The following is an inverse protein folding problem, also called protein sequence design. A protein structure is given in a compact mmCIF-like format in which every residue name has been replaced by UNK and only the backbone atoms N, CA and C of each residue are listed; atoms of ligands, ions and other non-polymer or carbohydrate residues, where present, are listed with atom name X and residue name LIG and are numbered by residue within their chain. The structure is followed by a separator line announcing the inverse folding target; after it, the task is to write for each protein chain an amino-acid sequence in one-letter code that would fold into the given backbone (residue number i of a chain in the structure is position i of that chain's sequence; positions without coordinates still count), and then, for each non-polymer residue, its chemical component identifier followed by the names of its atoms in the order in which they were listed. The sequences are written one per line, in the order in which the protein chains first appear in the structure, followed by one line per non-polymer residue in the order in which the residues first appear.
data_IF_342526519552
#
_entry.id   IF_342526519552
#
_cell.length_a   1.000
_cell.length_b   1.000
_cell.length_c   1.000
_cell.angle_alpha   90.00
_cell.angle_beta   90.00
_cell.angle_gamma   90.00
#
_symmetry.space_group_name_H-M   'P 1'
#
loop_
_entity.id
_entity.type
_entity.pdbx_description
1 polymer ?
#
# COMPACT_ATOMS: atom_id res chain seq x y z
N UNK A 1 46.76 -24.39 -4.62
CA UNK A 1 45.78 -23.53 -3.64
C UNK A 1 45.13 -22.54 -4.06
N UNK A 2 45.50 -21.93 -5.53
CA UNK A 2 45.04 -21.12 -6.56
C UNK A 2 43.23 -21.27 -6.91
N UNK A 3 43.20 -22.41 -7.24
CA UNK A 3 41.59 -22.93 -7.98
C UNK A 3 40.71 -23.07 -6.34
N UNK A 4 41.00 -23.35 -5.34
CA UNK A 4 40.71 -23.49 -3.88
C UNK A 4 40.06 -22.14 -3.57
N UNK A 5 40.80 -21.24 -3.22
CA UNK A 5 40.61 -19.90 -3.08
C UNK A 5 39.53 -19.09 -3.83
N UNK A 6 40.14 -19.95 -5.68
CA UNK A 6 38.89 -18.99 -6.81
C UNK A 6 37.56 -19.41 -6.27
N UNK A 7 37.68 -21.00 -6.26
CA UNK A 7 36.56 -21.73 -5.38
C UNK A 7 35.58 -21.08 -4.63
N UNK A 8 35.82 -20.60 -3.15
CA UNK A 8 36.11 -20.39 -2.11
C UNK A 8 34.97 -19.14 -2.16
N UNK A 9 36.05 -17.74 -3.35
CA UNK A 9 35.68 -16.64 -3.52
C UNK A 9 34.01 -17.03 -4.05
N UNK A 10 34.18 -17.68 -5.44
CA UNK A 10 32.91 -18.02 -6.33
C UNK A 10 31.82 -18.38 -5.01
N UNK A 11 32.06 -19.27 -4.07
CA UNK A 11 30.93 -19.88 -3.13
C UNK A 11 30.31 -18.38 -2.39
N UNK A 12 31.32 -17.68 -1.86
CA UNK A 12 31.01 -16.70 -0.80
C UNK A 12 30.21 -15.53 -1.68
N UNK A 13 31.10 -15.18 -2.95
CA UNK A 13 29.94 -14.14 -3.54
C UNK A 13 28.55 -15.05 -3.91
N UNK A 14 28.13 -16.13 -4.73
CA UNK A 14 26.49 -16.76 -4.88
C UNK A 14 26.34 -16.42 -3.28
N UNK A 15 26.98 -16.54 -2.10
CA UNK A 15 25.86 -16.89 -0.73
C UNK A 15 25.82 -15.57 -0.32
N UNK A 16 26.25 -14.44 -0.64
CA UNK A 16 26.02 -12.94 -1.01
C UNK A 16 25.00 -12.00 -1.76
N UNK A 17 24.63 -12.28 -2.72
CA UNK A 17 24.15 -12.01 -3.50
C UNK A 17 22.54 -13.11 -3.31
N UNK A 18 22.28 -13.92 -2.68
CA UNK A 18 20.80 -14.43 -2.46
C UNK A 18 20.06 -13.57 -1.55
N UNK A 19 19.73 -12.20 -1.93
CA UNK A 19 18.12 -11.38 -1.82
C UNK A 19 17.58 -12.47 -1.37
N UNK A 20 17.31 -12.94 -0.71
CA UNK A 20 16.27 -14.07 0.29
C UNK A 20 15.08 -13.31 -0.21
N UNK A 21 14.31 -13.53 -1.61
CA UNK A 21 13.05 -13.35 -2.01
C UNK A 21 12.30 -14.96 -1.60
N UNK A 22 11.70 -14.97 -0.72
CA UNK A 22 11.12 -16.25 -0.27
C UNK A 22 10.18 -16.98 -1.31
N UNK A 23 10.33 -18.19 -1.52
CA UNK A 23 9.67 -18.38 -2.92
C UNK A 23 8.08 -18.36 -2.30
N UNK A 24 7.32 -18.61 -4.08
CA UNK A 24 5.57 -18.41 -4.03
C UNK A 24 5.48 -20.47 -3.62
N UNK A 25 4.96 -20.71 -2.59
CA UNK A 25 4.36 -22.20 -2.61
C UNK A 25 3.00 -22.28 -2.60
N UNK A 26 1.91 -21.62 -2.83
CA UNK A 26 0.49 -21.61 -3.52
C UNK A 26 0.07 -20.18 -3.90
N UNK A 27 -0.95 -20.59 -4.37
CA UNK A 27 -1.42 -19.24 -5.21
C UNK A 27 -2.71 -19.45 -5.02
N UNK A 28 -3.54 -18.14 -4.45
CA UNK A 28 -5.34 -17.86 -4.30
C UNK A 28 -5.48 -16.72 -5.71
N UNK A 29 -6.96 -16.76 -5.44
CA UNK A 29 -7.68 -15.40 -6.55
C UNK A 29 -7.88 -14.56 -5.37
N UNK A 30 -7.88 -13.22 -5.96
CA UNK A 30 -8.19 -12.10 -5.28
C UNK A 30 -9.79 -12.30 -5.93
N UNK A 31 -9.95 -12.45 -7.28
CA UNK A 31 -11.31 -12.42 -7.46
C UNK A 31 -12.34 -13.66 -6.32
N UNK A 32 -13.80 -13.19 -6.18
CA UNK A 32 -14.62 -13.59 -5.61
C UNK A 32 -14.48 -13.72 -3.53
N UNK A 33 -14.26 -14.66 -3.09
CA UNK A 33 -14.21 -14.31 -1.72
C UNK A 33 -12.87 -15.26 -1.33
N UNK A 34 -11.34 -14.84 -1.41
CA UNK A 34 -10.44 -15.33 -1.13
C UNK A 34 -10.42 -15.77 0.09
N UNK A 35 -11.13 -15.02 1.33
CA UNK A 35 -10.89 -15.91 2.33
C UNK A 35 -11.53 -17.21 3.03
N UNK A 36 -12.41 -17.58 1.70
CA UNK A 36 -12.62 -18.53 2.04
C UNK A 36 -11.57 -20.14 1.33
N UNK A 37 -10.65 -19.22 0.56
CA UNK A 37 -9.81 -20.10 0.17
C UNK A 37 -8.49 -20.57 1.56
N UNK A 38 -8.84 -22.21 1.72
CA UNK A 38 -7.73 -22.19 2.85
C UNK A 38 -6.52 -21.89 2.64
N UNK A 39 -5.72 -21.87 1.25
CA UNK A 39 -4.66 -21.56 1.17
C UNK A 39 -4.28 -19.99 1.46
N UNK A 40 -5.18 -19.09 1.13
CA UNK A 40 -5.39 -17.67 1.54
C UNK A 40 -4.40 -16.61 2.54
N UNK A 41 -4.72 -17.38 3.62
CA UNK A 41 -3.74 -16.77 4.81
C UNK A 41 -2.38 -18.19 5.09
N UNK A 42 -1.84 -18.97 4.30
CA UNK A 42 -1.23 -20.19 4.64
C UNK A 42 0.16 -18.38 4.26
N UNK A 43 1.51 -19.46 5.01
CA UNK A 43 2.75 -18.82 4.50
C UNK A 43 3.01 -19.28 3.09
N UNK A 44 3.78 -18.17 2.23
CA UNK A 44 4.10 -18.58 0.80
C UNK A 44 2.87 -18.27 -0.13
N UNK A 45 1.76 -18.39 0.55
CA UNK A 45 0.66 -17.69 -0.64
C UNK A 45 0.43 -16.28 -1.27
N UNK A 46 0.48 -16.63 -2.45
CA UNK A 46 0.04 -15.22 -3.31
C UNK A 46 -0.82 -15.15 -3.68
N UNK A 47 -1.57 -14.39 -3.42
CA UNK A 47 -3.28 -13.73 -3.48
C UNK A 47 -2.74 -12.80 -5.11
N UNK A 48 -3.70 -13.05 -5.90
CA UNK A 48 -3.77 -12.69 -7.88
C UNK A 48 -4.67 -12.71 -8.24
N UNK A 49 -4.78 -11.19 -8.73
CA UNK A 49 -5.75 -10.35 -9.47
C UNK A 49 -6.16 -10.65 -10.83
N UNK A 50 -6.44 -12.33 -10.72
CA UNK A 50 -6.95 -12.88 -11.78
C UNK A 50 -7.52 -12.03 -12.77
N UNK A 51 -8.71 -11.68 -12.48
CA UNK A 51 -9.63 -10.28 -13.73
C UNK A 51 -9.14 -9.08 -13.75
N UNK A 52 -8.11 -8.80 -13.00
CA UNK A 52 -7.78 -7.02 -12.93
C UNK A 52 -8.96 -6.11 -12.29
N UNK A 53 -9.49 -6.71 -11.62
CA UNK A 53 -10.10 -5.58 -10.91
C UNK A 53 -10.18 -4.21 -10.12
N UNK A 54 -8.00 -4.55 -10.34
CA UNK A 54 -7.79 -3.29 -9.71
C UNK A 54 -7.91 -2.09 -10.40
N UNK A 55 -7.70 -2.32 -12.05
CA UNK A 55 -7.42 -1.45 -12.83
C UNK A 55 -8.07 0.06 -13.16
N UNK A 56 -9.43 -0.50 -12.73
CA UNK A 56 -10.34 0.63 -12.58
C UNK A 56 -10.10 1.71 -12.07
N UNK A 57 -9.34 1.40 -10.99
CA UNK A 57 -8.72 2.68 -9.64
C UNK A 57 -7.82 3.44 -10.30
N UNK A 58 -6.42 2.77 -11.10
CA UNK A 58 -5.45 2.97 -11.40
C UNK A 58 -5.51 4.46 -12.36
N UNK A 59 -4.40 5.41 -11.89
CA UNK A 59 -4.60 6.67 -12.77
C UNK A 59 -4.47 8.12 -10.94
N UNK A 60 -4.48 9.31 -11.71
CA UNK A 60 -4.44 10.49 -10.64
C UNK A 60 -5.73 10.68 -10.22
N UNK A 61 -6.45 11.00 -9.06
CA UNK A 61 -7.14 11.74 -8.81
C UNK A 61 -7.51 12.93 -8.25
N UNK A 62 -8.32 13.67 -7.79
CA UNK A 62 -8.39 15.18 -7.37
C UNK A 62 -9.35 15.38 -6.79
N UNK A 63 -9.13 15.95 -5.19
CA UNK A 63 -10.10 16.46 -4.90
C UNK A 63 -9.54 18.00 -4.37
N UNK A 64 -10.58 19.31 -4.66
CA UNK A 64 -9.53 20.25 -4.77
C UNK A 64 -11.11 21.45 -4.07
N UNK A 65 -11.05 21.73 -3.16
CA UNK A 65 -12.25 21.96 -2.44
C UNK A 65 -11.56 22.83 -1.39
N UNK A 66 -12.54 23.80 -0.85
CA UNK A 66 -11.96 24.47 0.59
C UNK A 66 -10.60 24.66 0.69
N UNK A 67 -9.89 25.11 -0.01
CA UNK A 67 -8.19 25.66 -0.08
C UNK A 67 -7.78 24.10 -0.17
N UNK A 68 -8.00 22.94 -0.01
CA UNK A 68 -7.14 21.74 -0.34
C UNK A 68 -7.31 21.45 -2.07
N UNK A 69 -6.18 20.75 -2.02
CA UNK A 69 -5.62 20.46 -3.40
C UNK A 69 -4.79 18.91 -2.91
N UNK A 70 -6.08 17.83 -2.64
CA UNK A 70 -5.37 16.62 -2.32
C UNK A 70 -5.29 15.62 -3.95
N UNK A 71 -4.40 15.40 -4.69
CA UNK A 71 -3.76 14.61 -5.80
C UNK A 71 -3.64 13.38 -5.05
N UNK A 72 -4.55 12.29 -5.71
CA UNK A 72 -3.72 10.98 -5.41
C UNK A 72 -3.46 10.23 -6.35
N UNK A 73 -2.72 9.72 -6.36
CA UNK A 73 -2.10 8.73 -7.63
C UNK A 73 -2.57 6.92 -7.30
N UNK A 74 -2.94 6.62 -8.00
CA UNK A 74 -3.05 4.96 -7.35
C UNK A 74 -2.31 4.09 -9.01
N UNK A 75 -1.91 3.26 -8.10
CA UNK A 75 -0.71 2.61 -9.37
C UNK A 75 -0.61 0.95 -8.63
N UNK A 76 -0.60 -0.13 -9.76
CA UNK A 76 -0.62 -1.48 -9.39
C UNK A 76 0.51 -1.79 -9.01
N UNK A 77 0.35 -3.03 -8.21
CA UNK A 77 1.89 -3.07 -7.66
C UNK A 77 1.66 -4.78 -7.38
N UNK A 78 2.38 -5.55 -8.38
CA UNK A 78 1.99 -7.38 -8.08
C UNK A 78 3.33 -7.69 -7.42
N UNK A 79 2.37 -8.61 -7.00
CA UNK A 79 3.78 -9.82 -5.53
C UNK A 79 4.26 -9.11 -4.67
N UNK A 80 3.35 -7.76 -4.01
CA UNK A 80 3.65 -7.40 -2.97
C UNK A 80 3.74 -8.20 -1.91
N UNK A 81 5.31 -8.50 -1.24
CA UNK A 81 5.06 -9.10 -0.24
C UNK A 81 5.07 -8.39 1.69
N UNK A 82 4.21 -8.75 2.35
CA UNK A 82 4.07 -8.96 3.39
C UNK A 82 4.64 -9.88 4.92
N UNK A 83 5.26 -9.98 5.28
CA UNK A 83 6.32 -10.10 6.45
C UNK A 83 5.32 -9.99 7.43
N UNK A 84 5.07 -11.63 8.50
CA UNK A 84 5.42 -11.24 9.47
C UNK A 84 6.25 -11.51 10.97
N UNK A 85 7.18 -10.56 11.34
CA UNK A 85 8.25 -10.44 11.80
C UNK A 85 8.03 -10.10 13.00
N UNK A 86 8.85 -11.50 13.93
CA UNK A 86 8.60 -11.23 15.66
C UNK A 86 10.11 -11.22 16.06
N UNK A 87 10.76 -10.49 16.77
CA UNK A 87 12.00 -10.33 17.37
C UNK A 87 13.12 -10.19 16.28
N UNK A 88 12.84 -9.77 15.14
CA UNK A 88 13.59 -9.96 14.14
C UNK A 88 13.79 -11.13 13.41
N UNK A 89 12.62 -11.91 13.08
CA UNK A 89 12.74 -13.14 13.21
C UNK A 89 11.68 -12.81 11.98
N UNK A 90 11.57 -13.17 10.73
CA UNK A 90 10.26 -13.64 10.04
C UNK A 90 9.35 -15.27 9.95
N UNK A 91 8.37 -15.07 11.16
CA UNK A 91 7.75 -16.28 10.98
C UNK A 91 6.77 -16.38 10.19
N UNK A 92 6.65 -15.39 8.97
CA UNK A 92 5.95 -15.46 8.01
C UNK A 92 6.10 -15.13 6.44
N UNK A 93 5.30 -15.33 5.65
CA UNK A 93 4.98 -13.86 4.74
C UNK A 93 4.04 -14.40 3.32
N UNK A 94 3.23 -13.46 3.14
CA UNK A 94 2.71 -13.53 1.67
C UNK A 94 2.92 -12.99 0.41
N UNK A 95 1.97 -13.38 -0.34
CA UNK A 95 2.25 -12.16 -1.47
C UNK A 95 1.03 -11.81 -1.97
N UNK A 96 0.71 -10.29 -2.83
CA UNK A 96 -0.37 -10.10 -3.07
C UNK A 96 -0.56 -9.03 -3.87
N UNK A 97 -1.27 -9.03 -4.75
CA UNK A 97 -1.38 -8.05 -5.51
C UNK A 97 -2.28 -6.83 -5.43
N UNK A 98 -1.56 -5.77 -5.15
CA UNK A 98 -2.08 -4.60 -4.39
C UNK A 98 -2.03 -3.70 -5.10
N UNK A 99 -3.21 -2.32 -4.81
CA UNK A 99 -2.61 -1.09 -5.20
C UNK A 99 -2.01 -0.21 -4.40
N UNK A 100 -1.22 0.94 -4.89
CA UNK A 100 -0.35 1.47 -4.17
C UNK A 100 -0.91 3.18 -4.42
N UNK A 101 -0.86 3.67 -3.10
CA UNK A 101 -1.07 5.01 -2.83
C UNK A 101 -0.20 6.18 -2.91
N UNK A 102 0.35 7.17 -3.66
CA UNK A 102 1.12 8.31 -3.47
C UNK A 102 0.26 9.70 -3.62
N UNK A 103 0.31 10.40 -3.07
CA UNK A 103 0.24 11.71 -2.93
C UNK A 103 1.04 13.09 -2.56
N UNK A 104 -0.47 13.99 -3.38
CA UNK A 104 0.38 15.44 -3.00
C UNK A 104 -0.36 15.95 -2.26
N UNK A 105 -0.59 17.36 -1.12
CA UNK A 105 -1.07 17.73 -0.76
C UNK A 105 -1.29 19.14 -0.37
N UNK A 106 -1.83 19.93 -0.72
CA UNK A 106 -1.25 21.49 -0.70
C UNK A 106 -2.63 22.48 0.21
N UNK A 107 -2.01 22.95 0.92
CA UNK A 107 -3.57 23.43 1.66
C UNK A 107 -3.35 25.16 1.61
N UNK A 108 -4.58 26.11 1.56
CA UNK A 108 -4.04 27.22 1.17
C UNK A 108 -2.69 27.96 0.45
N UNK A 109 -2.48 26.85 -0.54
CA UNK A 109 -1.23 27.54 -1.60
C UNK A 109 0.15 26.91 -1.20
N UNK A 110 -0.20 25.50 0.31
CA UNK A 110 1.17 26.06 0.93
C UNK A 110 1.33 24.41 0.58
N UNK A 111 1.92 23.99 -0.33
CA UNK A 111 2.53 22.55 -0.29
C UNK A 111 3.07 21.90 0.90
N UNK A 112 2.34 20.76 1.21
CA UNK A 112 2.38 20.06 3.17
C UNK A 112 3.69 18.68 2.63
N UNK A 113 3.10 18.07 1.32
CA UNK A 113 3.73 16.57 0.84
C UNK A 113 3.56 16.46 -0.44
N UNK A 114 4.35 15.77 -1.08
CA UNK A 114 4.11 15.23 -2.65
C UNK A 114 5.48 14.31 -2.76
N UNK A 115 4.70 13.10 -2.91
CA UNK A 115 5.50 11.77 -3.24
C UNK A 115 5.00 11.34 -4.84
N UNK A 116 4.21 11.97 -5.17
CA UNK A 116 3.64 11.30 -6.78
C UNK A 116 4.70 10.88 -7.92
N UNK A 117 5.61 10.98 -7.65
CA UNK A 117 7.00 10.75 -8.34
C UNK A 117 7.82 10.00 -8.26
N UNK A 118 7.42 9.26 -6.60
CA UNK A 118 8.95 9.05 -5.55
C UNK A 118 9.11 7.61 -5.99
N UNK A 119 9.98 6.93 -5.89
CA UNK A 119 10.02 5.01 -5.87
C UNK A 119 9.96 4.65 -4.70
N UNK A 120 8.70 4.06 -4.49
CA UNK A 120 8.42 3.15 -3.36
C UNK A 120 8.71 2.08 -3.30
N UNK A 121 9.43 1.51 -1.84
CA UNK A 121 9.54 0.34 -1.19
C UNK A 121 8.55 -0.58 -1.13
N UNK A 122 9.35 -1.86 -1.48
CA UNK A 122 8.18 -2.85 -1.06
C UNK A 122 7.27 -3.36 0.42
N UNK A 123 7.80 -2.17 1.50
CA UNK A 123 7.13 -2.38 2.65
C UNK A 123 6.31 -1.07 3.02
N UNK A 124 6.13 -0.19 1.89
CA UNK A 124 5.05 0.97 2.18
C UNK A 124 3.61 0.56 2.10
N UNK A 125 3.11 1.49 3.61
CA UNK A 125 1.94 1.22 3.84
C UNK A 125 0.79 1.42 3.40
N UNK A 126 0.86 2.51 2.86
CA UNK A 126 -0.23 3.48 1.60
C UNK A 126 -0.77 2.36 1.00
N UNK A 127 -1.40 1.29 0.65
CA UNK A 127 -2.15 0.29 0.31
C UNK A 127 -3.19 -0.38 0.31
N UNK A 128 -3.67 -0.74 -0.57
CA UNK A 128 -5.03 -1.35 -0.75
C UNK A 128 -5.53 -2.56 -1.88
N UNK A 129 -6.28 -3.77 -1.46
CA UNK A 129 -6.94 -4.59 -2.05
C UNK A 129 -8.05 -4.68 -2.40
N UNK A 130 -8.35 -4.71 -4.08
CA UNK A 130 -9.71 -5.15 -3.81
C UNK A 130 -10.00 -6.74 -3.80
N UNK A 131 -11.11 -7.32 -3.22
CA UNK A 131 -11.55 -8.31 -3.16
C UNK A 131 -12.86 -8.04 -3.92
N UNK A 132 -13.27 -9.78 -4.79
CA UNK A 132 -14.09 -9.59 -5.43
C UNK A 132 -15.77 -9.34 -5.07
N UNK A 133 -15.82 -9.77 -3.88
CA UNK A 133 -16.59 -10.02 -3.42
C UNK A 133 -17.30 -8.64 -2.57
N UNK A 134 -16.25 -7.52 -2.39
CA UNK A 134 -16.92 -6.04 -2.21
C UNK A 134 -16.30 -4.84 -3.48
N UNK A 135 -17.06 -4.24 -3.75
CA UNK A 135 -17.14 -3.14 -4.62
C UNK A 135 -16.35 -1.96 -4.25
N UNK A 136 -15.92 -1.97 -3.53
CA UNK A 136 -14.13 -0.96 -3.25
C UNK A 136 -13.06 -2.09 -3.05
N UNK A 137 -12.07 -0.86 -3.21
CA UNK A 137 -10.70 -1.54 -2.70
C UNK A 137 -10.37 -1.01 -0.84
N UNK A 138 -10.01 -1.93 -0.13
CA UNK A 138 -9.33 -1.82 1.24
C UNK A 138 -8.57 -1.61 2.14
N UNK A 139 -7.97 -1.01 2.34
CA UNK A 139 -6.43 -1.14 2.83
C UNK A 139 -5.90 0.02 3.96
N UNK A 140 -4.73 0.55 4.15
CA UNK A 140 -4.18 1.33 4.73
C UNK A 140 -3.83 2.75 4.07
N UNK A 141 -4.10 3.65 5.02
CA UNK A 141 -3.37 4.85 4.11
C UNK A 141 -2.81 5.74 5.22
N UNK A 142 -1.33 6.11 5.14
CA UNK A 142 -0.28 6.91 5.92
C UNK A 142 -0.65 8.51 5.52
N UNK A 143 -1.03 9.27 6.28
CA UNK A 143 -1.08 10.62 5.82
C UNK A 143 0.70 10.80 6.09
N UNK A 144 1.34 10.77 5.54
CA UNK A 144 2.76 11.15 6.11
C UNK A 144 3.46 12.38 6.03
N UNK A 145 2.18 13.53 6.75
CA UNK A 145 2.56 14.98 7.14
C UNK A 145 2.33 14.94 8.36
N UNK A 146 1.88 14.34 9.29
CA UNK A 146 1.85 13.96 10.24
C UNK A 146 2.02 12.37 10.65
N UNK A 147 2.68 11.46 10.07
CA UNK A 147 3.07 10.17 10.08
C UNK A 147 1.48 9.66 10.77
N UNK A 148 0.72 9.15 10.22
CA UNK A 148 -0.88 8.96 11.22
C UNK A 148 -0.97 7.97 10.14
N UNK A 149 -1.32 6.43 10.75
CA UNK A 149 -2.08 5.78 9.43
C UNK A 149 -3.55 5.63 10.01
N UNK A 150 -4.22 5.22 9.07
CA UNK A 150 -5.42 4.69 9.00
C UNK A 150 -5.92 3.66 7.99
N UNK A 151 -7.21 2.90 8.50
CA UNK A 151 -8.12 2.22 7.55
C UNK A 151 -8.71 3.43 6.27
N UNK A 152 -8.60 2.66 5.18
CA UNK A 152 -9.27 3.46 3.63
C UNK A 152 -9.67 2.61 2.85
N UNK A 153 -10.95 2.80 2.33
CA UNK A 153 -11.37 2.38 0.94
C UNK A 153 -11.53 3.70 -0.14
N UNK A 154 -11.52 2.99 -1.37
CA UNK A 154 -11.62 3.43 -2.47
C UNK A 154 -12.71 2.52 -3.48
N UNK A 155 -13.24 3.44 -3.83
CA UNK A 155 -14.61 2.87 -4.57
C UNK A 155 -14.95 3.60 -5.87
N UNK A 156 -15.22 3.03 -6.83
CA UNK A 156 -15.41 3.42 -8.08
C UNK A 156 -16.90 4.18 -8.47
N UNK A 157 -17.06 4.88 -8.41
CA UNK A 157 -18.60 5.70 -8.48
C UNK A 157 -18.79 6.06 -10.06
N UNK A 158 -17.81 5.88 -11.08
CA UNK A 158 -17.77 6.05 -12.26
C UNK A 158 -16.59 5.91 -12.73
N UNK A 159 -16.48 6.22 -14.19
CA UNK A 159 -14.97 5.97 -14.99
C UNK A 159 -14.41 7.22 -14.71
N UNK A 160 -14.67 7.73 -14.05
CA UNK A 160 -13.98 9.42 -14.16
C UNK A 160 -14.07 10.16 -12.73
N UNK A 161 -14.61 9.33 -11.75
CA UNK A 161 -14.96 9.60 -10.28
C UNK A 161 -14.79 8.37 -9.34
N UNK A 162 -13.66 8.76 -8.46
CA UNK A 162 -13.58 7.44 -7.07
C UNK A 162 -14.41 8.14 -6.14
N UNK A 163 -15.07 7.72 -5.02
CA UNK A 163 -15.05 7.92 -3.77
C UNK A 163 -13.84 7.43 -2.37
N UNK A 164 -13.22 8.70 -2.23
CA UNK A 164 -12.02 7.92 -1.25
C UNK A 164 -12.03 8.13 0.15
N UNK A 165 -12.33 7.46 1.02
CA UNK A 165 -12.82 7.79 2.09
C UNK A 165 -11.59 7.23 3.43
N UNK A 166 -11.14 7.98 3.89
CA UNK A 166 -10.02 7.77 5.14
C UNK A 166 -11.06 7.57 6.69
N UNK A 167 -10.64 6.33 7.44
CA UNK A 167 -11.52 6.37 8.52
C UNK A 167 -11.06 7.01 9.66
N UNK A 168 -11.59 7.57 9.95
CA UNK A 168 -11.46 8.56 11.28
C UNK A 168 -10.98 8.27 12.45
N UNK A 169 -11.85 6.90 12.25
CA UNK A 169 -12.21 6.53 14.10
C UNK A 169 -11.24 5.03 14.53
N UNK A 170 -10.22 4.63 13.98
CA UNK A 170 -9.71 3.62 13.71
C UNK A 170 -7.91 4.13 13.21
N UNK A 171 -7.23 4.68 13.90
CA UNK A 171 -5.78 5.23 13.48
C UNK A 171 -4.78 4.65 14.11
N UNK A 172 -3.53 4.91 13.94
CA UNK A 172 -2.54 4.47 15.15
C UNK A 172 -1.44 5.44 14.23
N UNK A 173 -0.90 5.91 15.40
CA UNK A 173 0.60 7.18 15.31
C UNK A 173 1.72 5.98 14.89
N UNK A 174 2.74 6.42 14.09
CA UNK A 174 3.72 7.03 14.02
C UNK A 174 4.69 7.53 14.70
N UNK A 175 4.80 8.81 14.94
CA UNK A 175 5.65 9.47 15.88
C UNK A 175 4.88 9.07 17.81
N UNK A 176 5.83 9.76 18.87
CA UNK A 176 5.27 9.65 20.01
C UNK A 176 4.03 10.11 20.05
N UNK A 177 2.83 9.83 21.00
CA UNK A 177 1.81 10.55 21.39
C UNK A 177 2.02 12.42 21.65
N UNK A 178 2.39 12.46 22.33
CA UNK A 178 2.96 13.90 22.82
C UNK A 178 3.05 14.72 21.27
N UNK A 179 3.46 14.47 20.29
CA UNK A 179 3.89 14.84 18.96
C UNK A 179 1.79 15.69 18.77
N UNK A 180 1.05 14.52 19.37
CA UNK A 180 -0.53 14.95 18.35
C UNK A 180 -1.03 15.43 19.78
N UNK A 181 -0.81 15.62 20.37
CA UNK A 181 -1.12 16.13 21.79
C UNK A 181 -1.69 18.05 21.58
N UNK A 182 -1.26 18.55 20.69
CA UNK A 182 -1.01 19.97 20.34
C UNK A 182 -1.71 20.34 18.61
N UNK A 183 -2.50 19.09 18.01
CA UNK A 183 -2.61 19.12 16.89
C UNK A 183 -4.35 19.37 17.04
N UNK A 184 -5.02 20.34 16.17
CA UNK A 184 -6.58 20.54 16.22
C UNK A 184 -7.59 19.42 15.52
N UNK A 185 -6.69 18.60 14.58
CA UNK A 185 -7.07 17.57 14.05
C UNK A 185 -6.28 16.31 13.55
N UNK A 186 -6.24 15.00 13.77
CA UNK A 186 -5.15 14.40 13.70
C UNK A 186 -4.65 13.74 12.01
N UNK A 187 -5.75 13.83 11.17
CA UNK A 187 -5.21 13.89 9.79
C UNK A 187 -5.30 15.61 9.27
N UNK A 188 -4.19 15.46 8.22
CA UNK A 188 -3.90 16.72 7.52
C UNK A 188 -4.72 16.92 5.56
N UNK A 189 -4.66 15.13 5.63
CA UNK A 189 -5.63 14.95 4.72
C UNK A 189 -7.41 15.25 4.50
N UNK A 190 -7.89 15.31 3.53
CA UNK A 190 -9.45 15.19 4.09
C UNK A 190 -9.94 13.50 4.53
N UNK A 191 -11.01 13.86 5.42
CA UNK A 191 -11.30 12.15 5.80
C UNK A 191 -13.34 11.95 5.61
N UNK A 192 -13.47 11.08 5.84
CA UNK A 192 -15.00 11.22 5.74
C UNK A 192 -15.64 10.73 4.35
N UNK A 193 -14.99 10.29 3.46
CA UNK A 193 -14.96 10.35 2.39
C UNK A 193 -15.33 11.50 1.33
N UNK A 194 -14.91 11.53 0.54
CA UNK A 194 -14.38 12.58 -0.56
C UNK A 194 -14.48 12.03 -1.70
N UNK A 195 -15.33 12.72 -2.72
CA UNK A 195 -15.46 12.70 -4.02
C UNK A 195 -14.32 13.26 -4.52
N UNK A 196 -13.31 12.31 -5.54
CA UNK A 196 -12.43 12.51 -6.21
C UNK A 196 -12.49 12.92 -7.67
N UNK A 197 -12.50 13.43 -8.87
CA UNK A 197 -12.45 13.62 -9.82
C UNK A 197 -10.94 12.72 -10.63
N UNK A 198 -11.43 12.06 -11.62
CA UNK A 198 -9.60 11.81 -12.53
C UNK A 198 -9.33 12.85 -13.43
N UNK A 199 -8.04 13.26 -13.25
CA UNK A 199 -7.01 13.94 -14.06
C UNK A 199 -6.45 13.31 -15.14
N UNK A 200 -7.41 14.27 -16.19
CA UNK A 200 -5.88 13.28 -17.45
C UNK A 200 -4.78 14.09 -17.85
#
# INVERSE_FOLDING_TARGET
MKTKLILLILFCATSTFAQYNPPVLSTTSLAGNPNQDPNFSKNGNYAIDYDSERDQYVGLWRYNQNGILFDLKIEKRDKLITKYIYQGVILGYKFSDDIIFKYRLVKNGIELYNNLNDNIPDDYPSRAKKFGIHDFAGGIFVDATYNVGSHMSVKLINPDTIFFDLGSGTYFYLNPDSYYETLDHIFTVPTDGIEMVRVN
#
